data_IF_190356111768
#
_entry.id   IF_190356111768
#
_cell.length_a   1.000
_cell.length_b   1.000
_cell.length_c   1.000
_cell.angle_alpha   90.00
_cell.angle_beta   90.00
_cell.angle_gamma   90.00
#
_symmetry.space_group_name_H-M   'P 1'
#
loop_
_entity.id
_entity.type
_entity.pdbx_description
1 polymer ?
#
# COMPACT_ATOMS: atom_id res chain seq x y z
N UNK A 1 18.12 7.53 11.50
CA UNK A 1 20.10 6.93 11.64
C UNK A 1 19.77 5.98 10.49
N UNK A 2 18.16 5.08 11.23
CA UNK A 2 18.44 3.46 10.58
C UNK A 2 17.94 3.41 9.34
N UNK A 3 17.05 3.83 8.24
CA UNK A 3 17.04 3.96 7.22
C UNK A 3 18.05 4.04 6.44
N UNK A 4 18.56 5.45 6.31
CA UNK A 4 20.17 5.50 5.49
C UNK A 4 21.58 4.74 5.86
N UNK A 5 21.33 4.17 7.02
CA UNK A 5 22.49 3.05 7.53
C UNK A 5 22.00 1.46 7.25
N UNK A 6 20.46 1.46 6.64
CA UNK A 6 19.86 0.19 5.76
C UNK A 6 19.88 0.05 4.33
N UNK A 7 20.83 1.41 3.94
CA UNK A 7 20.44 1.55 2.59
C UNK A 7 21.81 1.56 1.82
N UNK A 8 22.64 1.50 2.43
CA UNK A 8 24.30 2.10 2.40
C UNK A 8 24.45 3.32 1.56
N UNK A 9 25.66 3.41 0.86
CA UNK A 9 26.48 4.73 0.63
C UNK A 9 25.25 4.71 -0.91
N UNK A 10 24.83 3.64 -1.47
CA UNK A 10 24.27 3.76 -2.60
C UNK A 10 22.62 3.84 -3.15
N UNK A 11 22.45 4.63 -1.88
CA UNK A 11 20.75 4.80 -2.69
C UNK A 11 20.79 6.32 -2.77
N UNK A 12 20.54 6.28 -4.56
CA UNK A 12 20.10 7.76 -4.72
C UNK A 12 18.65 8.12 -4.98
N UNK A 13 18.06 7.66 -4.31
CA UNK A 13 16.04 8.40 -4.01
C UNK A 13 15.26 6.90 -3.68
N UNK A 14 14.65 7.82 -3.41
CA UNK A 14 13.49 6.90 -2.58
C UNK A 14 12.12 7.11 -3.52
N UNK A 15 11.69 5.99 -3.61
CA UNK A 15 10.04 6.23 -4.26
C UNK A 15 9.24 5.30 -3.08
N UNK A 16 7.78 5.88 -3.33
CA UNK A 16 7.01 5.15 -2.44
C UNK A 16 6.00 4.78 -3.45
N UNK A 17 5.52 3.88 -3.35
CA UNK A 17 4.24 3.34 -4.58
C UNK A 17 2.87 2.78 -3.81
N UNK A 18 1.77 4.03 -4.10
CA UNK A 18 0.70 3.57 -3.21
C UNK A 18 0.23 2.77 -2.15
N UNK A 19 1.36 3.40 -0.93
CA UNK A 19 1.88 3.09 0.03
C UNK A 19 0.53 4.22 0.90
N UNK A 20 0.32 5.43 0.19
CA UNK A 20 -0.17 6.45 1.34
C UNK A 20 0.48 7.22 2.10
N UNK A 21 -0.07 8.18 2.85
CA UNK A 21 0.75 8.95 3.60
C UNK A 21 0.86 8.50 5.09
N UNK A 22 1.77 8.86 6.30
CA UNK A 22 1.72 8.51 7.32
C UNK A 22 0.62 8.53 8.19
N UNK A 23 0.33 7.53 9.11
CA UNK A 23 -0.87 7.36 10.07
C UNK A 23 -0.32 8.21 11.59
N UNK A 24 -0.96 9.49 11.56
CA UNK A 24 -0.36 10.02 12.76
C UNK A 24 -1.04 9.90 13.83
N UNK A 25 -2.65 9.31 13.56
CA UNK A 25 -3.09 9.54 14.83
C UNK A 25 -4.62 8.33 14.43
N UNK A 26 -5.07 7.88 15.44
CA UNK A 26 -6.31 7.67 14.97
C UNK A 26 -7.53 8.30 14.31
N UNK A 27 -7.48 9.71 14.52
CA UNK A 27 -8.80 10.09 13.68
C UNK A 27 -8.21 10.25 12.09
N UNK A 28 -6.97 10.37 11.66
CA UNK A 28 -6.81 9.31 10.17
C UNK A 28 -7.08 7.97 9.80
N UNK A 29 -7.43 6.87 10.90
CA UNK A 29 -7.48 5.65 10.61
C UNK A 29 -9.09 5.75 10.35
N UNK A 30 -10.01 6.24 11.14
CA UNK A 30 -11.25 6.76 11.29
C UNK A 30 -11.99 7.08 9.74
N UNK A 31 -11.18 7.99 9.09
CA UNK A 31 -11.55 8.47 7.69
C UNK A 31 -11.42 7.56 7.14
N UNK A 32 -10.72 6.14 6.97
CA UNK A 32 -10.62 5.52 5.90
C UNK A 32 -11.61 4.63 5.44
N UNK A 33 -11.95 3.94 4.04
CA UNK A 33 -13.29 2.90 3.99
C UNK A 33 -13.34 2.25 5.32
N UNK A 34 -14.39 1.58 5.05
CA UNK A 34 -14.70 0.89 6.02
C UNK A 34 -13.87 -0.93 6.07
N UNK A 35 -13.44 -1.55 5.10
CA UNK A 35 -12.81 -2.35 5.18
C UNK A 35 -11.40 -2.12 5.58
N UNK A 36 -10.91 -1.14 4.94
CA UNK A 36 -9.50 -0.75 5.81
C UNK A 36 -9.16 -0.66 7.36
N UNK A 37 -10.60 0.70 7.82
CA UNK A 37 -10.66 1.04 8.85
C UNK A 37 -10.73 0.12 10.19
N UNK A 38 -11.36 -1.03 9.79
CA UNK A 38 -11.63 -2.23 10.49
C UNK A 38 -10.46 -2.57 11.22
N UNK A 39 -9.44 -3.48 10.30
CA UNK A 39 -8.05 -3.62 10.28
C UNK A 39 -6.99 -2.41 10.66
N UNK A 40 -6.88 -1.46 10.37
CA UNK A 40 -5.95 -0.25 11.14
C UNK A 40 -6.13 0.00 12.26
N UNK A 41 -7.55 0.26 12.68
CA UNK A 41 -7.97 0.59 13.75
C UNK A 41 -7.20 -1.12 15.18
N UNK A 42 -7.33 -1.85 14.84
CA UNK A 42 -7.06 -3.03 15.57
C UNK A 42 -5.83 -3.30 15.48
N UNK A 43 -5.00 -3.09 14.57
CA UNK A 43 -3.65 -3.01 14.21
C UNK A 43 -2.68 -1.80 15.19
N UNK A 44 -3.66 -0.94 14.87
CA UNK A 44 -3.17 0.48 16.28
C UNK A 44 -3.37 0.15 17.15
N UNK A 45 -4.44 -0.58 17.78
CA UNK A 45 -4.92 -0.33 19.22
C UNK A 45 -4.41 -2.10 20.10
N UNK A 46 -4.75 -3.44 19.28
CA UNK A 46 -4.59 -4.38 19.90
C UNK A 46 -3.69 -5.41 18.89
N UNK A 47 -2.89 -5.08 18.02
CA UNK A 47 -1.67 -5.55 17.19
C UNK A 47 -2.17 -7.59 17.21
N UNK A 48 -2.36 -8.13 18.63
CA UNK A 48 -2.88 -9.53 18.99
C UNK A 48 -4.14 -9.48 18.50
N UNK A 49 -4.92 -8.80 17.78
CA UNK A 49 -6.42 -9.52 17.89
C UNK A 49 -6.53 -9.66 16.11
N UNK A 50 -5.34 -9.28 15.77
CA UNK A 50 -5.18 -9.40 14.17
C UNK A 50 -4.73 -11.08 13.96
N UNK A 51 -4.67 -11.69 14.64
CA UNK A 51 -4.25 -12.85 14.43
C UNK A 51 -5.20 -13.89 13.88
N UNK A 52 -5.92 -13.95 15.08
CA UNK A 52 -7.25 -14.83 14.59
C UNK A 52 -8.07 -14.80 13.30
N UNK A 53 -8.19 -13.56 13.28
CA UNK A 53 -9.27 -13.33 11.81
C UNK A 53 -8.33 -13.58 10.51
N UNK A 54 -7.14 -13.49 10.63
CA UNK A 54 -6.59 -13.25 9.30
C UNK A 54 -6.15 -14.88 9.45
N UNK A 55 -5.92 -15.73 10.18
CA UNK A 55 -5.41 -16.98 10.18
C UNK A 55 -7.08 -17.90 9.61
N UNK A 56 -8.10 -17.69 9.52
CA UNK A 56 -9.44 -17.74 9.75
C UNK A 56 -9.56 -17.76 8.10
N UNK A 57 -9.20 -16.45 7.90
CA UNK A 57 -9.40 -16.09 6.30
C UNK A 57 -8.48 -16.53 5.42
N UNK A 58 -7.38 -16.77 5.67
CA UNK A 58 -5.66 -17.95 5.27
C UNK A 58 -6.67 -19.68 4.95
N UNK A 59 -7.19 -19.95 5.99
CA UNK A 59 -7.65 -21.48 6.11
C UNK A 59 -9.20 -21.12 4.82
N UNK A 60 -9.68 -20.35 4.68
CA UNK A 60 -11.23 -20.07 3.95
C UNK A 60 -10.50 -20.19 2.93
N UNK A 61 -9.46 -19.09 2.18
CA UNK A 61 -8.88 -19.21 1.38
C UNK A 61 -8.44 -20.02 0.47
N UNK A 62 -7.54 -21.09 1.53
CA UNK A 62 -6.61 -22.03 0.65
C UNK A 62 -7.91 -23.33 0.70
N UNK A 63 -8.92 -23.10 1.53
CA UNK A 63 -9.99 -24.41 1.31
C UNK A 63 -11.17 -24.91 0.44
N UNK A 64 -11.28 -23.15 -0.16
CA UNK A 64 -12.88 -23.45 -1.29
C UNK A 64 -12.02 -22.09 -2.10
N UNK A 65 -12.20 -22.48 -3.24
CA UNK A 65 -12.21 -21.19 -4.52
C UNK A 65 -13.41 -20.19 -4.11
N UNK A 66 -14.61 -20.55 -4.07
CA UNK A 66 -15.55 -19.20 -3.12
C UNK A 66 -14.92 -18.57 -2.26
N UNK A 67 -13.59 -18.98 -1.46
CA UNK A 67 -12.89 -18.39 -0.14
C UNK A 67 -11.93 -17.90 -0.68
N UNK A 68 -11.48 -18.04 -2.01
CA UNK A 68 -10.38 -17.32 -2.49
C UNK A 68 -11.25 -16.12 -3.42
N UNK A 69 -12.42 -16.23 -4.45
CA UNK A 69 -13.43 -15.15 -4.69
C UNK A 69 -13.57 -14.44 -4.30
N UNK A 70 -14.37 -14.39 -2.81
CA UNK A 70 -14.60 -13.74 -1.33
C UNK A 70 -13.41 -12.63 -1.16
N UNK A 71 -12.35 -12.94 -0.39
CA UNK A 71 -11.50 -12.47 -0.39
C UNK A 71 -10.37 -11.82 -2.01
N UNK A 72 -10.26 -12.08 -2.67
CA UNK A 72 -9.97 -11.23 -3.93
C UNK A 72 -10.56 -10.20 -4.05
N UNK A 73 -12.08 -10.34 -4.11
CA UNK A 73 -13.08 -9.47 -4.36
C UNK A 73 -13.35 -7.92 -2.90
N UNK A 74 -12.89 -9.01 -1.73
CA UNK A 74 -13.07 -8.07 -0.13
C UNK A 74 -12.21 -6.71 -0.64
N UNK A 75 -10.96 -6.51 -1.19
CA UNK A 75 -10.36 -5.73 -1.22
C UNK A 75 -10.73 -4.46 -1.67
N UNK A 76 -12.18 -4.79 -3.11
CA UNK A 76 -12.51 -3.63 -3.88
C UNK A 76 -13.76 -3.09 -3.55
N UNK A 77 -14.23 -3.52 -2.78
CA UNK A 77 -15.55 -3.33 -2.29
C UNK A 77 -15.72 -2.22 -2.12
N UNK A 78 -16.94 -1.64 -3.04
CA UNK A 78 -16.70 0.09 -3.18
C UNK A 78 -15.87 0.80 -4.28
N UNK A 79 -15.15 0.14 -4.95
CA UNK A 79 -14.04 0.85 -5.60
C UNK A 79 -14.84 -0.33 -7.32
N UNK A 80 -16.09 0.44 -7.90
CA UNK A 80 -16.27 -0.24 -9.14
C UNK A 80 -15.34 -0.44 -10.35
N UNK A 81 -14.25 0.60 -10.76
CA UNK A 81 -13.48 0.48 -11.58
C UNK A 81 -12.32 -0.85 -11.20
N UNK A 82 -11.80 -0.57 -10.14
CA UNK A 82 -10.80 -1.21 -9.83
C UNK A 82 -11.53 -3.05 -9.40
N UNK A 83 -13.19 -3.21 -8.88
CA UNK A 83 -14.00 -4.58 -9.29
C UNK A 83 -13.62 -4.94 -10.54
N UNK A 84 -14.26 -4.08 -11.15
CA UNK A 84 -14.64 -4.50 -12.69
C UNK A 84 -13.25 -4.74 -13.14
N UNK A 85 -12.46 -4.74 -13.04
CA UNK A 85 -11.30 -5.00 -13.52
C UNK A 85 -10.62 -6.40 -13.48
N UNK A 86 -10.62 -7.16 -11.79
CA UNK A 86 -10.35 -7.84 -11.36
C UNK A 86 -11.36 -8.78 -11.51
N UNK A 87 -12.96 -8.54 -11.55
CA UNK A 87 -14.04 -9.64 -12.25
C UNK A 87 -13.60 -9.66 -13.38
N UNK A 88 -12.97 -8.66 -14.57
CA UNK A 88 -12.96 -9.13 -15.60
C UNK A 88 -11.72 -9.19 -16.65
N UNK A 89 -10.43 -9.28 -15.90
CA UNK A 89 -9.42 -9.69 -16.64
C UNK A 89 -9.39 -10.57 -15.50
N UNK A 90 -8.51 -11.87 -16.20
CA UNK A 90 -7.89 -13.09 -15.91
C UNK A 90 -6.44 -12.23 -15.01
N UNK A 91 -5.66 -11.73 -15.94
CA UNK A 91 -4.31 -11.13 -15.20
C UNK A 91 -4.70 -10.47 -13.70
N UNK A 92 -5.39 -9.28 -13.16
CA UNK A 92 -5.78 -8.53 -12.16
C UNK A 92 -6.33 -9.90 -10.96
N UNK A 93 -7.20 -10.66 -11.55
CA UNK A 93 -7.81 -11.76 -10.64
C UNK A 93 -6.13 -12.60 -10.48
N UNK A 94 -5.60 -13.05 -10.85
CA UNK A 94 -4.08 -14.12 -10.45
C UNK A 94 -3.31 -13.50 -10.09
N UNK A 95 -3.06 -11.85 -10.27
CA UNK A 95 -2.09 -11.10 -9.61
C UNK A 95 -2.50 -10.73 -7.95
N UNK A 96 -3.37 -10.55 -7.57
CA UNK A 96 -4.60 -10.11 -6.39
C UNK A 96 -4.30 -11.22 -5.78
N UNK A 97 -5.05 -12.70 -6.61
CA UNK A 97 -5.20 -13.84 -5.82
C UNK A 97 -3.70 -14.25 -5.30
N UNK A 98 -2.61 -14.32 -6.05
CA UNK A 98 -1.27 -14.57 -5.49
C UNK A 98 -0.28 -13.66 -4.59
N UNK A 99 -1.02 -12.47 -4.40
CA UNK A 99 -0.68 -11.56 -3.90
C UNK A 99 -1.17 -11.57 -1.91
N UNK A 100 -2.61 -12.22 -2.19
CA UNK A 100 -3.56 -12.71 -0.67
C UNK A 100 -2.80 -14.00 -0.87
N UNK A 101 -2.55 -14.80 -1.64
CA UNK A 101 -1.77 -16.43 -1.11
C UNK A 101 -0.52 -15.98 -0.97
N UNK A 102 0.29 -15.35 -1.19
CA UNK A 102 1.94 -14.80 -0.65
C UNK A 102 1.49 -14.86 0.74
N UNK A 103 0.67 -13.47 1.06
CA UNK A 103 0.35 -12.64 2.62
C UNK A 103 -0.10 -14.11 3.25
N UNK A 104 -0.49 -14.83 3.01
CA UNK A 104 -1.47 -15.89 3.88
C UNK A 104 -0.29 -17.30 3.89
N UNK A 105 0.87 -17.32 3.66
CA UNK A 105 1.63 -18.03 3.68
C UNK A 105 2.61 -18.12 5.11
N UNK A 106 2.42 -16.60 5.60
CA UNK A 106 2.94 -16.60 6.93
C UNK A 106 2.41 -15.17 7.97
N UNK A 107 0.54 -15.42 8.03
CA UNK A 107 -0.02 -14.54 9.07
C UNK A 107 1.07 -14.18 9.84
N UNK A 108 2.33 -14.30 10.36
CA UNK A 108 2.53 -13.45 11.75
C UNK A 108 3.33 -12.64 11.08
N UNK A 109 4.12 -12.66 10.19
CA UNK A 109 4.40 -11.92 8.96
C UNK A 109 3.86 -10.36 8.52
N UNK A 110 2.26 -11.14 8.04
CA UNK A 110 1.34 -10.26 7.52
C UNK A 110 1.12 -9.37 8.74
N UNK A 111 0.67 -9.90 9.63
CA UNK A 111 -0.05 -9.15 10.76
C UNK A 111 1.17 -7.94 11.45
N UNK A 112 2.29 -8.22 11.65
CA UNK A 112 3.32 -7.47 11.73
C UNK A 112 3.53 -6.28 10.42
N UNK A 113 3.77 -6.45 9.22
CA UNK A 113 3.70 -5.71 8.18
C UNK A 113 2.16 -4.90 8.13
N UNK A 114 0.88 -5.59 8.85
CA UNK A 114 0.00 -4.42 8.76
C UNK A 114 0.23 -3.78 9.81
N UNK A 115 0.51 -4.00 11.31
CA UNK A 115 1.06 -3.43 12.29
C UNK A 115 1.46 -1.95 12.46
N UNK A 116 2.87 -2.71 11.09
CA UNK A 116 3.82 -1.61 10.93
C UNK A 116 3.53 -0.53 10.15
N UNK A 117 2.48 -0.76 9.49
CA UNK A 117 1.80 0.29 7.97
C UNK A 117 0.93 0.93 8.66
N UNK A 118 0.00 0.44 9.63
CA UNK A 118 -0.79 0.90 10.97
C UNK A 118 -0.27 2.00 11.99
N UNK A 119 1.51 2.20 11.75
CA UNK A 119 2.03 3.43 12.38
C UNK A 119 2.49 4.83 11.75
N UNK A 120 2.64 5.97 12.97
CA UNK A 120 3.61 6.54 11.98
C UNK A 120 4.99 6.60 12.05
N UNK A 121 5.14 6.13 10.48
CA UNK A 121 6.26 6.23 10.24
C UNK A 121 7.60 7.60 10.07
N UNK A 122 6.85 8.66 10.11
CA UNK A 122 7.69 10.21 10.01
C UNK A 122 9.41 9.86 10.25
N UNK A 123 9.83 9.05 11.22
CA UNK A 123 10.94 9.27 12.09
C UNK A 123 11.72 8.50 10.94
N UNK A 124 11.09 7.24 10.09
CA UNK A 124 11.75 6.32 9.15
C UNK A 124 12.64 7.61 7.85
N UNK A 125 11.41 8.74 7.78
CA UNK A 125 11.67 9.11 6.41
C UNK A 125 12.08 10.83 6.70
N UNK A 126 12.09 11.03 7.95
CA UNK A 126 13.06 12.42 8.38
C UNK A 126 14.66 11.77 8.97
N UNK A 127 14.65 10.48 8.87
CA UNK A 127 16.40 10.37 8.36
C UNK A 127 16.69 10.37 6.94
N UNK A 128 16.19 10.58 6.16
CA UNK A 128 16.65 10.89 4.72
C UNK A 128 16.91 11.65 4.83
N UNK A 129 18.32 12.10 3.59
CA UNK A 129 19.16 13.36 3.58
C UNK A 129 18.06 14.23 2.94
N UNK A 130 18.31 15.96 2.99
CA UNK A 130 17.45 16.53 2.28
C UNK A 130 17.70 16.86 0.78
N UNK A 131 18.75 16.57 0.14
CA UNK A 131 19.00 16.65 -1.30
C UNK A 131 18.76 15.15 -1.95
N UNK A 132 18.56 13.91 -1.29
CA UNK A 132 18.05 13.05 -1.95
C UNK A 132 16.52 12.83 -2.42
N UNK A 133 16.32 12.55 -3.63
CA UNK A 133 15.12 12.40 -4.00
C UNK A 133 14.42 12.09 -3.74
N UNK A 134 13.38 12.93 -3.77
CA UNK A 134 11.74 11.99 -3.37
C UNK A 134 10.66 11.76 -4.30
N UNK A 135 10.26 10.46 -4.16
CA UNK A 135 8.69 10.40 -5.14
C UNK A 135 7.66 9.75 -4.62
N UNK A 136 6.85 10.26 -4.84
CA UNK A 136 5.68 9.72 -4.56
C UNK A 136 4.34 8.61 -5.37
N UNK A 137 3.88 7.88 -5.93
CA UNK A 137 3.42 7.68 -6.85
C UNK A 137 1.87 6.96 -6.46
N UNK A 138 0.86 7.84 -6.78
CA UNK A 138 -0.50 6.71 -6.54
C UNK A 138 -1.48 7.48 -7.58
N UNK A 139 -1.89 6.09 -7.56
CA UNK A 139 -3.54 6.43 -8.58
C UNK A 139 -4.62 7.80 -8.36
N UNK A 140 -4.81 8.07 -8.99
CA UNK A 140 -5.99 9.37 -8.90
C UNK A 140 -7.40 9.03 -8.08
N UNK A 141 -7.77 7.62 -8.19
CA UNK A 141 -8.68 6.82 -7.74
C UNK A 141 -8.83 6.00 -6.66
N UNK A 142 -7.53 6.38 -6.06
CA UNK A 142 -7.26 5.63 -4.71
C UNK A 142 -7.98 5.62 -3.67
N UNK A 143 -8.83 4.79 -3.30
CA UNK A 143 -9.78 4.53 -1.91
C UNK A 143 -9.38 4.43 -0.66
N UNK A 144 -8.29 3.57 -0.59
CA UNK A 144 -7.41 3.49 0.79
C UNK A 144 -7.02 4.44 1.00
N UNK A 145 -5.99 5.15 0.25
CA UNK A 145 -4.56 6.28 0.21
C UNK A 145 -5.48 7.40 -0.70
N UNK A 146 -6.01 8.25 -0.22
CA UNK A 146 -6.38 9.46 -1.02
C UNK A 146 -5.83 10.07 -1.72
N UNK A 147 -5.64 10.03 -2.98
CA UNK A 147 -4.43 10.96 -3.51
C UNK A 147 -4.47 12.65 -3.22
N UNK A 148 -5.51 13.06 -2.55
CA UNK A 148 -5.25 14.41 -2.37
C UNK A 148 -4.38 14.65 -1.22
N UNK A 149 -4.48 13.63 -0.13
CA UNK A 149 -4.01 13.34 1.35
C UNK A 149 -2.46 13.72 0.63
N UNK A 150 -1.85 12.51 -0.17
CA UNK A 150 -0.63 12.06 -0.85
C UNK A 150 -0.10 13.66 -1.10
N UNK A 151 -0.27 14.03 -2.43
CA UNK A 151 -0.55 15.07 -2.85
C UNK A 151 -0.03 16.88 -2.08
N UNK A 152 -0.81 16.69 -1.01
CA UNK A 152 -0.34 17.93 0.26
C UNK A 152 0.59 17.44 0.86
N UNK A 153 1.03 16.21 1.45
CA UNK A 153 1.68 15.93 2.25
C UNK A 153 3.06 15.67 1.37
N UNK A 154 3.06 15.64 -0.16
CA UNK A 154 4.75 15.49 -0.93
C UNK A 154 5.02 17.19 -1.08
N UNK A 155 4.11 17.75 -0.83
CA UNK A 155 4.07 19.59 -0.92
C UNK A 155 4.67 19.80 0.20
N UNK A 156 3.99 19.73 1.51
CA UNK A 156 4.63 19.87 2.61
C UNK A 156 5.96 19.15 3.27
N UNK A 157 6.49 18.17 2.37
CA UNK A 157 7.68 17.25 2.58
C UNK A 157 8.67 17.48 1.55
N UNK A 158 8.65 18.16 0.58
CA UNK A 158 9.86 18.51 -0.40
C UNK A 158 9.79 17.48 -1.02
N UNK A 159 8.62 16.67 -1.53
CA UNK A 159 8.63 15.36 -1.92
C UNK A 159 7.79 15.60 -3.47
N UNK A 160 8.22 14.89 -4.59
CA UNK A 160 7.55 14.76 -6.10
C UNK A 160 6.50 13.89 -5.76
N UNK A 161 5.37 14.68 -6.35
CA UNK A 161 4.45 13.91 -6.39
C UNK A 161 3.86 13.05 -7.90
N UNK A 162 3.74 11.73 -8.60
CA UNK A 162 3.17 11.43 -9.55
C UNK A 162 1.81 10.91 -9.89
N UNK A 163 0.96 11.34 -10.09
CA UNK A 163 -0.32 10.58 -10.37
C UNK A 163 -0.95 10.15 -11.51
N UNK A 164 -1.04 8.73 -11.61
CA UNK A 164 -1.77 8.23 -12.60
C UNK A 164 -3.62 8.11 -12.55
N UNK A 165 -4.11 9.26 -13.24
CA UNK A 165 -5.06 9.87 -13.83
C UNK A 165 -6.69 8.08 -13.65
N UNK A 166 -6.01 7.63 -14.44
CA UNK A 166 -7.15 6.33 -14.69
C UNK A 166 -6.90 5.50 -13.88
N UNK A 167 -6.22 5.17 -12.74
CA UNK A 167 -5.70 4.54 -12.13
C UNK A 167 -6.41 4.61 -10.22
N UNK A 168 -6.40 2.99 -9.69
CA UNK A 168 -6.60 3.31 -8.06
C UNK A 168 -5.94 2.64 -7.29
N UNK A 169 -5.90 1.57 -6.88
CA UNK A 169 -5.45 0.58 -5.91
C UNK A 169 -4.53 -0.46 -6.63
N UNK A 170 -5.11 -0.60 -8.12
CA UNK A 170 -4.64 -1.94 -9.08
C UNK A 170 -2.93 -1.11 -9.73
N UNK A 171 -2.62 0.43 -9.29
CA UNK A 171 -1.66 0.78 -10.22
C UNK A 171 -0.29 0.22 -10.39
N UNK A 172 0.28 -0.64 -9.32
CA UNK A 172 1.12 -1.22 -9.48
C UNK A 172 1.88 -2.20 -10.47
N UNK A 173 0.20 -3.25 -10.84
CA UNK A 173 0.00 -4.12 -11.51
C UNK A 173 -0.32 -3.82 -13.11
N UNK A 174 -0.67 -2.31 -13.62
CA UNK A 174 -1.21 -1.92 -14.63
C UNK A 174 -0.11 -1.24 -15.22
N UNK A 175 0.61 -0.49 -14.32
CA UNK A 175 0.96 0.47 -14.93
C UNK A 175 2.59 0.33 -14.42
N UNK A 176 3.21 -1.15 -14.09
CA UNK A 176 4.64 -1.33 -13.06
C UNK A 176 5.17 -0.75 -14.85
N UNK A 177 5.81 -1.06 -15.78
CA UNK A 177 6.51 -0.47 -16.60
C UNK A 177 7.10 1.32 -16.70
N UNK A 178 5.94 1.97 -16.43
CA UNK A 178 5.61 3.13 -16.01
C UNK A 178 6.41 4.18 -15.26
N UNK A 179 6.04 3.10 -13.75
CA UNK A 179 6.11 3.15 -12.36
C UNK A 179 7.63 3.19 -12.90
N UNK A 180 8.05 2.29 -13.44
CA UNK A 180 9.65 1.71 -12.88
C UNK A 180 10.37 3.01 -13.98
N UNK A 181 10.00 3.35 -14.99
CA UNK A 181 10.56 4.86 -15.74
C UNK A 181 10.92 5.61 -14.97
N UNK A 182 9.82 6.15 -14.06
CA UNK A 182 9.79 7.85 -13.24
C UNK A 182 10.13 7.06 -12.31
N UNK A 183 10.61 6.00 -11.43
CA UNK A 183 11.78 5.71 -10.67
C UNK A 183 13.03 6.39 -10.80
N UNK A 184 13.74 5.28 -12.45
CA UNK A 184 14.59 5.56 -13.08
C UNK A 184 14.71 6.93 -13.29
N UNK A 185 14.16 7.56 -14.19
CA UNK A 185 14.06 9.45 -14.34
C UNK A 185 14.52 10.33 -13.17
N UNK A 186 13.54 9.59 -11.84
CA UNK A 186 14.10 10.48 -10.77
C UNK A 186 15.28 10.57 -10.33
N UNK A 187 15.79 9.42 -10.65
CA UNK A 187 17.37 8.97 -10.16
C UNK A 187 18.29 9.75 -11.14
N UNK A 188 18.30 9.42 -12.24
CA UNK A 188 19.15 10.25 -13.46
C UNK A 188 19.12 11.18 -13.62
N UNK A 189 18.02 12.50 -13.46
CA UNK A 189 17.91 13.28 -14.09
C UNK A 189 18.61 14.37 -12.62
N UNK A 190 19.91 13.95 -12.23
CA UNK A 190 20.71 14.51 -11.12
C UNK A 190 21.83 15.61 -11.88
#
# INVERSE_FOLDING_TARGET
>A
MALAGLLGERCDGVAIVSTGVRIKSLSTILKMPASSRRTFLVARLSPSLLYAPHRVAANDFHLSKDGEDRLVRYFFEGHAHDLNRVENDPFFYKAIRNLIAFSFQDVERLVHDVTYWAQDWSQLLNGLPKSMPKLSIVGAENRQFKTQEVLAWCEANGWQASVFEDEGQLLVFSKAADIAELIVQQVTNK
#
